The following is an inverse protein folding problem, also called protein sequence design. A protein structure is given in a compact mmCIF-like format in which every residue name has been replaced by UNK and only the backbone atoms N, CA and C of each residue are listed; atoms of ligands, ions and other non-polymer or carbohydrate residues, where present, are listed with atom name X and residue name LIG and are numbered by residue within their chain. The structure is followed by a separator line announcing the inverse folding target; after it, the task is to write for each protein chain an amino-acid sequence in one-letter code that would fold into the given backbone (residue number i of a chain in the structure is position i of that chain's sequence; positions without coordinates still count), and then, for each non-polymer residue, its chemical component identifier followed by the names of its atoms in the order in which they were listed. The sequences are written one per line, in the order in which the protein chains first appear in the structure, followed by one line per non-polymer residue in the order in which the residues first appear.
data_IF_603745602437
#
_entry.id   IF_603745602437
#
_cell.length_a   1.000
_cell.length_b   1.000
_cell.length_c   1.000
_cell.angle_alpha   90.00
_cell.angle_beta   90.00
_cell.angle_gamma   90.00
#
_symmetry.space_group_name_H-M   'P 1'
#
loop_
_entity.id
_entity.type
_entity.pdbx_description
1 polymer ?
#
# COMPACT_ATOMS: atom_id res chain seq x y z
N UNK A 1 13.80 -21.68 12.00
CA UNK A 1 13.08 -20.89 12.50
C UNK A 1 12.22 -22.02 13.34
N UNK A 2 11.56 -21.93 14.47
CA UNK A 2 10.45 -23.04 14.46
C UNK A 2 9.10 -22.68 14.31
N UNK A 3 8.24 -23.88 14.10
CA UNK A 3 6.95 -23.21 13.79
C UNK A 3 5.95 -22.53 14.44
N UNK A 4 6.34 -22.67 15.77
CA UNK A 4 5.83 -22.12 16.73
C UNK A 4 6.27 -20.24 16.43
N UNK A 5 7.21 -19.68 16.04
CA UNK A 5 7.78 -18.65 15.65
C UNK A 5 7.01 -18.54 14.17
N UNK A 6 6.57 -19.07 13.60
CA UNK A 6 5.75 -18.82 12.37
C UNK A 6 4.35 -18.70 12.42
N UNK A 7 4.05 -19.41 13.48
CA UNK A 7 2.33 -19.54 13.96
C UNK A 7 2.11 -18.12 14.73
N UNK A 8 2.95 -17.54 15.82
CA UNK A 8 2.81 -15.86 16.05
C UNK A 8 3.25 -15.24 15.25
N UNK A 9 3.83 -15.08 14.03
CA UNK A 9 3.68 -14.39 13.06
C UNK A 9 2.48 -13.99 12.23
N UNK A 10 1.76 -15.23 11.77
CA UNK A 10 0.26 -15.07 11.31
C UNK A 10 -0.89 -14.60 12.58
N UNK A 11 -0.90 -14.75 13.27
CA UNK A 11 -1.68 -14.20 14.27
C UNK A 11 -1.80 -12.92 14.23
N UNK A 12 -0.44 -12.55 14.62
CA UNK A 12 -0.43 -10.85 14.18
C UNK A 12 -0.42 -10.20 12.68
N UNK A 13 -0.97 -11.12 12.05
CA UNK A 13 -0.64 -10.56 10.74
C UNK A 13 -2.57 -10.12 10.50
N UNK A 14 -3.60 -10.76 11.34
CA UNK A 14 -4.60 -10.58 11.28
C UNK A 14 -5.27 -9.35 12.32
N UNK A 15 -4.65 -9.04 13.55
CA UNK A 15 -4.93 -8.55 14.74
C UNK A 15 -4.95 -6.62 14.30
N UNK A 16 -5.90 -6.41 15.02
CA UNK A 16 -6.32 -4.97 14.82
C UNK A 16 -6.29 -4.48 16.11
N UNK A 17 -5.44 -2.96 15.81
CA UNK A 17 -5.86 -2.60 17.64
C UNK A 17 -6.93 -1.92 18.18
N UNK A 18 -7.34 -1.40 19.13
CA UNK A 18 -8.65 -1.25 19.73
C UNK A 18 -8.75 -0.04 18.51
N UNK A 19 -7.65 0.59 18.52
CA UNK A 19 -7.95 2.42 17.76
C UNK A 19 -8.35 1.85 16.68
N UNK A 20 -8.04 1.20 15.94
CA UNK A 20 -8.18 0.75 14.08
C UNK A 20 -9.61 -0.33 14.34
N UNK A 21 -10.36 -0.92 15.41
CA UNK A 21 -11.44 -1.63 15.57
C UNK A 21 -12.77 -0.47 15.88
N UNK A 22 -12.45 0.32 17.04
CA UNK A 22 -13.39 1.64 16.78
C UNK A 22 -13.63 2.55 15.53
N UNK A 23 -12.20 2.93 15.14
CA UNK A 23 -12.35 3.55 13.65
C UNK A 23 -13.19 2.94 12.51
N UNK A 24 -12.78 1.15 12.62
CA UNK A 24 -13.62 0.58 11.96
C UNK A 24 -16.10 0.36 11.98
N UNK A 25 -15.38 0.05 13.41
CA UNK A 25 -16.66 0.21 13.81
C UNK A 25 -18.00 1.35 13.49
N UNK A 26 -17.26 2.74 13.80
CA UNK A 26 -17.80 4.14 13.51
C UNK A 26 -18.01 3.91 12.21
N UNK A 27 -16.69 3.81 10.85
CA UNK A 27 -17.24 3.50 9.55
C UNK A 27 -18.00 2.75 9.11
N UNK A 28 -18.04 1.39 9.48
CA UNK A 28 -18.83 0.71 9.15
C UNK A 28 -20.69 1.24 9.68
N UNK A 29 -20.41 1.31 11.17
CA UNK A 29 -22.20 2.25 11.31
C UNK A 29 -22.86 3.51 10.68
N UNK A 30 -21.82 3.85 9.97
CA UNK A 30 -22.06 5.54 9.43
C UNK A 30 -22.64 4.38 7.58
N UNK A 31 -21.62 4.05 7.55
CA UNK A 31 -22.10 3.69 5.71
C UNK A 31 -23.38 2.47 5.95
N UNK A 32 -23.77 1.91 7.10
CA UNK A 32 -25.04 1.02 7.08
C UNK A 32 -26.15 1.78 7.25
N UNK A 33 -25.93 3.37 7.97
CA UNK A 33 -26.65 4.36 8.45
C UNK A 33 -27.24 4.96 6.63
N UNK A 34 -26.24 5.05 5.50
CA UNK A 34 -26.26 5.97 4.20
C UNK A 34 -26.94 5.04 3.44
N UNK A 35 -27.94 5.58 2.87
CA UNK A 35 -29.08 4.82 1.94
C UNK A 35 -27.93 4.60 0.36
N UNK A 36 -26.97 5.37 -0.33
CA UNK A 36 -26.40 5.15 -1.21
C UNK A 36 -25.04 4.52 -0.91
N UNK A 37 -24.88 3.97 -0.49
CA UNK A 37 -23.62 2.68 0.38
C UNK A 37 -23.73 1.33 0.38
N UNK A 38 -23.38 0.55 -0.77
CA UNK A 38 -23.86 -0.48 -0.33
C UNK A 38 -22.56 -1.27 0.93
N UNK A 39 -23.60 -2.02 1.54
CA UNK A 39 -22.75 -3.27 2.41
C UNK A 39 -21.13 -4.06 2.26
N UNK A 40 -20.17 -3.15 2.33
CA UNK A 40 -19.16 -3.91 2.29
C UNK A 40 -18.74 -5.25 3.10
N UNK A 41 -17.16 -5.84 3.27
CA UNK A 41 -17.09 -7.18 3.85
C UNK A 41 -16.55 -6.17 5.51
N UNK A 42 -16.78 -6.52 6.31
CA UNK A 42 -15.65 -6.54 7.59
C UNK A 42 -14.11 -5.86 7.20
N UNK A 43 -13.72 -7.12 6.47
CA UNK A 43 -12.30 -6.55 6.34
C UNK A 43 -12.03 -5.36 5.64
N UNK A 44 -12.77 -5.01 4.67
CA UNK A 44 -12.82 -3.74 4.02
C UNK A 44 -13.15 -2.00 4.62
N UNK A 45 -14.12 -2.43 5.87
CA UNK A 45 -14.42 -1.42 6.65
C UNK A 45 -12.37 -1.34 7.39
N UNK A 46 -12.15 -2.25 7.91
CA UNK A 46 -10.96 -2.51 8.51
C UNK A 46 -10.02 -1.93 8.00
N UNK A 47 -9.71 -1.50 6.37
CA UNK A 47 -8.55 -1.37 5.47
C UNK A 47 -9.13 -0.08 5.01
N UNK A 48 -10.28 0.55 5.50
CA UNK A 48 -10.61 1.48 5.48
C UNK A 48 -10.03 2.54 6.67
N UNK A 49 -10.12 1.75 8.02
CA UNK A 49 -10.18 2.38 9.10
C UNK A 49 -8.23 2.62 9.27
N UNK A 50 -7.83 1.82 9.26
CA UNK A 50 -6.11 1.62 9.03
C UNK A 50 -6.08 2.92 7.75
N UNK A 51 -6.69 3.33 7.03
CA UNK A 51 -5.81 4.16 6.08
C UNK A 51 -6.87 5.96 6.67
N UNK A 52 -7.76 5.69 6.62
CA UNK A 52 -8.67 7.06 6.96
C UNK A 52 -8.87 7.30 8.56
N UNK A 53 -8.15 6.38 9.33
CA UNK A 53 -8.30 6.56 11.16
C UNK A 53 -9.48 7.08 11.32
N UNK A 54 -10.26 8.23 11.94
CA UNK A 54 -10.88 8.50 12.38
C UNK A 54 -12.01 9.68 11.27
N UNK A 55 -11.19 9.97 10.29
CA UNK A 55 -11.68 10.37 9.36
C UNK A 55 -12.99 9.32 8.84
N UNK A 56 -13.95 9.57 8.97
CA UNK A 56 -15.75 8.69 8.58
C UNK A 56 -15.83 9.39 7.50
N UNK A 57 -15.97 10.62 7.12
CA UNK A 57 -16.45 11.22 6.36
C UNK A 57 -15.71 11.14 4.72
N UNK A 58 -13.96 11.01 4.59
CA UNK A 58 -13.57 10.56 3.69
C UNK A 58 -13.44 9.22 3.38
N UNK A 59 -13.80 8.15 4.51
CA UNK A 59 -13.79 6.86 3.76
C UNK A 59 -15.17 6.45 3.56
N UNK A 60 -16.23 7.46 4.02
CA UNK A 60 -17.74 7.30 3.16
C UNK A 60 -17.37 7.40 1.81
N UNK A 61 -16.74 8.65 1.48
CA UNK A 61 -16.37 9.35 0.17
C UNK A 61 -15.84 8.32 -0.51
N UNK A 62 -14.65 7.40 -0.12
CA UNK A 62 -13.92 6.68 -0.54
C UNK A 62 -14.85 5.26 -1.08
N UNK A 63 -15.61 5.07 0.13
CA UNK A 63 -16.44 3.57 -0.38
C UNK A 63 -17.18 3.61 -1.76
N UNK A 64 -17.43 5.12 -1.55
CA UNK A 64 -18.71 5.33 -2.79
C UNK A 64 -18.04 5.21 -3.81
N UNK A 65 -16.74 6.00 -4.04
CA UNK A 65 -16.03 6.16 -5.29
C UNK A 65 -15.96 4.73 -5.92
N UNK A 66 -15.46 3.52 -4.84
CA UNK A 66 -14.53 2.12 -5.18
C UNK A 66 -16.29 1.49 -5.91
N UNK A 67 -17.47 2.01 -5.18
CA UNK A 67 -18.61 0.89 -5.54
C UNK A 67 -19.02 1.51 -7.19
N UNK A 68 -19.15 2.85 -7.38
CA UNK A 68 -18.85 3.65 -8.60
C UNK A 68 -18.06 2.94 -9.50
N UNK A 69 -16.76 2.90 -8.98
CA UNK A 69 -15.37 2.18 -9.57
C UNK A 69 -15.84 0.90 -10.50
N UNK A 70 -16.22 0.07 -9.13
CA UNK A 70 -16.33 -1.73 -9.35
C UNK A 70 -17.80 -1.64 -10.54
N UNK A 71 -18.93 -0.74 -10.10
CA UNK A 71 -19.98 -1.19 -11.26
C UNK A 71 -19.25 -0.65 -12.86
N UNK A 72 -18.52 0.35 -13.01
CA UNK A 72 -18.07 0.66 -14.24
C UNK A 72 -17.39 0.53 -14.76
N UNK A 73 -16.08 -0.64 -14.29
CA UNK A 73 -15.32 -1.25 -14.59
C UNK A 73 -15.62 -3.06 -14.76
N UNK A 74 -16.98 -3.60 -13.91
CA UNK A 74 -17.26 -4.31 -14.06
C UNK A 74 -16.49 -5.24 -12.80
N UNK A 75 -16.25 -4.72 -12.17
CA UNK A 75 -15.15 -5.70 -11.27
C UNK A 75 -16.13 -6.67 -10.52
N UNK A 76 -16.48 -7.64 -10.14
CA UNK A 76 -16.39 -8.88 -9.82
C UNK A 76 -15.73 -9.40 -8.09
N UNK A 77 -14.52 -8.72 -8.09
CA UNK A 77 -13.74 -8.70 -6.80
C UNK A 77 -13.57 -10.58 -6.38
N UNK A 78 -13.27 -11.00 -7.28
CA UNK A 78 -12.78 -12.72 -7.78
C UNK A 78 -10.85 -12.85 -8.21
N UNK A 79 -10.57 -13.83 -7.66
CA UNK A 79 -9.50 -14.78 -7.90
C UNK A 79 -9.08 -14.26 -9.50
N UNK A 80 -9.87 -15.09 -10.25
CA UNK A 80 -10.15 -15.64 -11.22
C UNK A 80 -10.06 -14.37 -12.52
N UNK A 81 -10.79 -13.46 -12.35
CA UNK A 81 -11.03 -12.00 -12.71
C UNK A 81 -9.76 -11.08 -12.52
N UNK A 82 -9.36 -11.32 -11.66
CA UNK A 82 -7.81 -10.75 -11.32
C UNK A 82 -6.66 -10.83 -12.15
N UNK A 83 -6.72 -12.51 -11.80
CA UNK A 83 -5.18 -13.03 -12.66
C UNK A 83 -5.57 -12.50 -14.21
N UNK A 84 -6.83 -12.82 -14.81
CA UNK A 84 -7.62 -12.52 -16.19
C UNK A 84 -6.91 -10.70 -16.54
N UNK A 85 -7.16 -9.97 -15.75
CA UNK A 85 -7.18 -8.44 -16.16
C UNK A 85 -5.78 -8.01 -15.95
N UNK A 86 -5.06 -8.93 -15.10
CA UNK A 86 -4.02 -8.46 -15.24
C UNK A 86 -3.29 -9.33 -16.06
N UNK A 87 -3.00 -10.51 -16.36
CA UNK A 87 -2.53 -11.08 -17.84
C UNK A 87 -2.86 -10.32 -19.02
N UNK A 88 -4.10 -9.29 -19.05
CA UNK A 88 -4.38 -8.53 -20.14
C UNK A 88 -3.65 -7.23 -20.01
N UNK A 89 -3.72 -6.92 -18.85
CA UNK A 89 -2.41 -5.73 -18.35
C UNK A 89 -0.72 -5.53 -19.13
N UNK A 90 -0.58 -6.76 -18.61
CA UNK A 90 0.82 -7.35 -19.19
C UNK A 90 1.11 -7.22 -20.60
N UNK A 91 0.39 -7.77 -21.37
CA UNK A 91 0.23 -7.59 -22.71
C UNK A 91 -0.22 -6.12 -23.37
N UNK A 92 -1.08 -5.42 -22.77
CA UNK A 92 -1.48 -3.84 -22.79
C UNK A 92 -0.12 -3.32 -22.38
N UNK A 93 0.33 -3.68 -21.42
CA UNK A 93 1.64 -2.37 -21.15
C UNK A 93 3.31 -3.51 -20.50
N UNK A 94 3.13 -4.12 -22.02
CA UNK A 94 4.75 -5.24 -22.36
C UNK A 94 5.98 -4.83 -21.07
N UNK A 95 6.40 -5.22 -20.55
CA UNK A 95 7.39 -5.20 -19.62
C UNK A 95 7.64 -4.05 -18.75
N UNK A 96 6.04 -3.17 -18.42
CA UNK A 96 5.71 -2.60 -17.53
C UNK A 96 6.14 -2.88 -16.37
N UNK A 97 5.14 -4.20 -15.59
CA UNK A 97 5.31 -4.74 -14.29
C UNK A 97 6.62 -5.66 -13.95
N UNK A 98 7.79 -5.03 -12.77
CA UNK A 98 8.51 -6.21 -13.27
C UNK A 98 8.43 -7.38 -12.16
N UNK A 99 7.62 -6.34 -11.08
CA UNK A 99 7.94 -7.99 -9.79
C UNK A 99 7.02 -7.28 -8.73
N UNK A 100 5.86 -7.79 -8.23
CA UNK A 100 5.47 -7.41 -6.64
C UNK A 100 5.58 -8.53 -5.73
N UNK A 101 6.57 -8.13 -4.46
CA UNK A 101 7.06 -8.97 -4.25
C UNK A 101 6.58 -8.81 -2.14
N UNK A 102 6.99 -9.39 -1.46
CA UNK A 102 6.94 -9.30 0.38
C UNK A 102 8.55 -8.55 0.50
N UNK A 103 9.25 -7.65 1.32
CA UNK A 103 10.14 -7.91 1.84
C UNK A 103 9.66 -8.54 2.94
N UNK A 104 10.47 -9.51 3.25
CA UNK A 104 10.29 -10.30 4.25
C UNK A 104 11.10 -10.31 5.66
N UNK A 105 12.25 -9.26 5.41
CA UNK A 105 13.15 -8.92 6.45
C UNK A 105 11.59 -7.95 7.15
N UNK A 106 11.40 -6.64 6.33
CA UNK A 106 10.95 -5.51 6.66
C UNK A 106 9.41 -5.60 6.53
N UNK A 107 8.87 -6.32 5.94
CA UNK A 107 7.28 -6.84 6.05
C UNK A 107 6.21 -6.09 5.42
N UNK A 108 6.56 -5.07 4.30
CA UNK A 108 6.22 -4.49 3.43
C UNK A 108 6.17 -4.65 2.27
N UNK A 109 5.11 -4.94 1.50
CA UNK A 109 5.03 -4.81 -0.35
C UNK A 109 6.26 -4.03 -0.97
N UNK A 110 6.81 -4.65 -1.82
CA UNK A 110 7.47 -3.67 -3.18
C UNK A 110 6.66 -4.03 -4.26
N UNK A 111 6.66 -2.63 -4.67
CA UNK A 111 6.33 -2.63 -6.33
C UNK A 111 7.16 -2.24 -7.09
N UNK A 112 7.70 -2.94 -7.82
CA UNK A 112 8.76 -2.98 -9.09
C UNK A 112 8.55 -2.50 -10.59
N UNK A 113 8.40 -1.56 -11.63
CA UNK A 113 8.07 -1.41 -12.58
C UNK A 113 8.85 -0.41 -13.47
N UNK A 114 8.77 -0.73 -14.83
CA UNK A 114 9.66 0.39 -16.02
C UNK A 114 9.22 1.07 -16.32
N UNK A 115 8.92 2.40 -15.69
CA UNK A 115 7.95 3.78 -16.70
C UNK A 115 8.73 3.94 -17.94
N UNK A 116 9.48 3.89 -18.44
CA UNK A 116 9.62 3.50 -20.16
C UNK A 116 8.78 2.72 -20.76
N UNK A 117 8.22 1.71 -20.01
CA UNK A 117 7.49 0.68 -20.87
C UNK A 117 5.89 0.99 -21.21
N UNK A 118 5.40 2.39 -20.31
CA UNK A 118 4.10 2.07 -20.28
C UNK A 118 3.75 2.96 -21.55
N UNK A 119 2.83 3.06 -22.46
CA UNK A 119 2.10 2.77 -23.66
C UNK A 119 0.72 3.54 -23.41
N UNK A 120 0.69 4.91 -22.96
CA UNK A 120 -0.95 5.34 -23.09
C UNK A 120 -1.44 5.20 -23.81
N UNK A 121 -0.76 5.08 -25.58
CA UNK A 121 -2.03 4.89 -26.67
C UNK A 121 -2.73 3.61 -26.40
N UNK A 122 -2.16 2.56 -26.05
CA UNK A 122 -3.18 1.39 -25.43
C UNK A 122 -4.48 1.35 -24.86
N UNK A 123 -4.65 2.73 -24.35
CA UNK A 123 -6.02 2.84 -23.65
C UNK A 123 -6.77 3.23 -24.41
N UNK A 124 -7.11 3.64 -25.36
CA UNK A 124 -7.90 4.71 -26.29
C UNK A 124 -9.24 4.35 -26.47
N UNK A 125 -10.03 3.14 -25.86
CA UNK A 125 -11.27 2.39 -25.87
C UNK A 125 -11.95 1.74 -24.44
N UNK A 126 -12.95 1.97 -24.28
CA UNK A 126 -14.00 1.34 -22.90
C UNK A 126 -13.12 0.24 -22.19
N UNK A 127 -12.78 -0.93 -23.47
CA UNK A 127 -12.40 -1.86 -22.60
C UNK A 127 -10.57 -1.93 -22.46
N UNK A 128 -10.34 -1.02 -22.92
CA UNK A 128 -8.80 -0.92 -23.10
C UNK A 128 -8.83 -0.68 -21.45
N UNK A 129 -9.54 0.54 -20.82
CA UNK A 129 -9.17 1.38 -19.48
C UNK A 129 -9.70 0.50 -18.52
N UNK A 130 -11.04 -0.67 -18.99
CA UNK A 130 -11.29 -1.97 -18.10
C UNK A 130 -9.77 -2.67 -17.96
N UNK A 131 -9.19 -3.14 -18.73
CA UNK A 131 -7.85 -4.04 -18.49
C UNK A 131 -7.01 -2.95 -17.56
N UNK A 132 -6.70 -1.83 -18.00
CA UNK A 132 -5.87 -1.45 -17.64
C UNK A 132 -6.02 -0.62 -15.75
N UNK A 133 -6.87 -0.21 -15.35
CA UNK A 133 -7.59 0.22 -13.99
C UNK A 133 -7.85 -1.30 -13.17
N UNK A 134 -8.76 -2.69 -14.12
CA UNK A 134 -9.00 -3.37 -13.36
C UNK A 134 -7.79 -3.82 -12.68
N UNK A 135 -6.68 -4.06 -13.54
CA UNK A 135 -5.37 -4.58 -13.26
C UNK A 135 -4.39 -3.91 -12.10
N UNK A 136 -5.06 -2.68 -12.32
CA UNK A 136 -4.52 -1.79 -11.29
C UNK A 136 -4.95 -1.90 -9.97
N UNK A 137 -6.40 -2.44 -9.79
CA UNK A 137 -7.59 -2.56 -8.77
C UNK A 137 -6.97 -3.75 -8.11
N UNK A 138 -7.04 -4.90 -8.92
CA UNK A 138 -6.09 -6.09 -8.39
C UNK A 138 -4.97 -5.79 -7.96
N UNK A 139 -4.03 -5.20 -8.45
CA UNK A 139 -2.28 -5.29 -8.46
C UNK A 139 -2.58 -4.90 -6.40
N UNK A 140 -3.22 -3.89 -6.31
CA UNK A 140 -3.29 -2.81 -5.27
C UNK A 140 -4.04 -3.94 -3.91
N UNK A 141 -4.94 -4.60 -4.50
CA UNK A 141 -5.90 -5.93 -3.75
C UNK A 141 -4.78 -6.84 -3.32
N UNK A 142 -3.76 -7.30 -4.13
CA UNK A 142 -2.78 -7.85 -3.99
C UNK A 142 -1.60 -7.73 -2.89
N UNK A 143 -0.78 -6.28 -3.06
CA UNK A 143 -0.19 -5.95 -2.18
C UNK A 143 -0.89 -5.38 -0.97
N UNK A 144 -1.98 -5.65 -1.01
CA UNK A 144 -2.89 -5.44 0.73
C UNK A 144 -3.62 -6.38 1.21
N UNK A 145 -2.99 -7.42 0.65
CA UNK A 145 -3.73 -9.12 1.01
C UNK A 145 -3.92 -9.44 2.16
N UNK A 146 -3.79 -8.58 3.59
CA UNK A 146 -3.75 -8.88 4.74
C UNK A 146 -3.79 -7.70 5.56
N UNK A 147 -3.82 -7.17 6.71
CA UNK A 147 -3.58 -6.00 7.84
C UNK A 147 -2.79 -5.28 7.92
N UNK A 148 -1.83 -6.74 8.09
CA UNK A 148 -0.11 -6.10 8.48
C UNK A 148 0.45 -5.41 7.13
N UNK A 149 -0.03 -6.06 5.98
CA UNK A 149 0.33 -5.80 4.71
C UNK A 149 -0.18 -3.84 4.49
N UNK A 150 -1.31 -4.02 5.10
CA UNK A 150 -2.10 -1.90 4.53
C UNK A 150 -1.59 -0.97 5.22
N UNK A 151 -1.05 -1.92 6.85
CA UNK A 151 -0.49 -0.93 7.75
C UNK A 151 1.15 -0.60 6.99
N UNK A 152 1.52 -1.44 7.02
CA UNK A 152 3.53 -0.86 6.35
C UNK A 152 3.35 -0.22 5.32
N UNK A 153 2.34 -0.27 4.28
CA UNK A 153 2.30 0.07 2.78
C UNK A 153 3.07 -0.54 1.90
N UNK A 154 3.28 0.15 0.75
CA UNK A 154 4.06 -0.37 -0.59
C UNK A 154 4.93 0.68 -0.90
N UNK A 155 6.04 0.12 -0.81
CA UNK A 155 7.28 0.65 -1.49
C UNK A 155 7.31 0.73 -3.06
N UNK A 156 7.14 1.60 -3.66
CA UNK A 156 7.18 1.55 -5.27
C UNK A 156 9.10 1.93 -6.18
N UNK A 157 9.46 1.21 -6.54
CA UNK A 157 10.33 1.22 -7.15
C UNK A 157 10.24 1.22 -8.58
N UNK A 158 10.72 2.61 -9.25
CA UNK A 158 9.99 2.94 -10.38
C UNK A 158 11.69 2.79 -11.36
N UNK A 159 11.92 2.07 -12.53
CA UNK A 159 12.92 2.14 -13.49
C UNK A 159 12.68 3.65 -14.15
N UNK A 160 13.11 4.55 -14.44
CA UNK A 160 12.83 5.70 -15.59
C UNK A 160 14.22 5.87 -16.43
N UNK A 161 14.75 5.04 -16.70
CA UNK A 161 16.05 5.30 -17.92
C UNK A 161 15.15 4.61 -19.06
N UNK A 162 15.51 5.19 -20.37
CA UNK A 162 14.70 5.48 -21.36
C UNK A 162 13.15 6.06 -21.55
N UNK A 163 12.90 6.19 -20.67
CA UNK A 163 11.48 7.61 -20.51
C UNK A 163 11.37 8.40 -21.26
N UNK A 164 10.28 8.83 -22.30
CA UNK A 164 10.74 9.92 -23.00
C UNK A 164 9.16 10.25 -23.14
N UNK A 165 8.92 11.42 -24.08
CA UNK A 165 7.13 12.53 -24.03
C UNK A 165 6.28 11.14 -24.64
N UNK A 166 6.49 10.05 -25.29
CA UNK A 166 5.47 9.00 -25.42
C UNK A 166 4.78 8.59 -24.49
N UNK A 167 5.79 8.20 -23.36
CA UNK A 167 5.33 7.45 -22.25
C UNK A 167 4.27 8.78 -21.28
N UNK A 168 3.85 9.84 -21.58
CA UNK A 168 2.91 10.68 -21.16
C UNK A 168 2.30 10.95 -21.41
N UNK A 169 0.85 10.72 -20.64
CA UNK A 169 -0.15 11.55 -20.98
C UNK A 169 -1.20 12.06 -20.43
N UNK A 170 -1.19 13.54 -19.88
CA UNK A 170 -2.19 13.99 -18.93
C UNK A 170 -3.40 13.48 -18.77
N UNK A 171 -4.68 12.85 -20.03
CA UNK A 171 -5.75 12.76 -19.80
C UNK A 171 -5.73 11.06 -19.20
N UNK A 172 -4.17 10.53 -19.44
CA UNK A 172 -4.19 8.99 -19.03
C UNK A 172 -4.25 9.41 -17.60
N UNK A 173 -2.70 10.30 -16.97
CA UNK A 173 -3.18 10.24 -15.42
C UNK A 173 -3.99 10.67 -15.03
N UNK A 174 -4.55 11.98 -15.45
CA UNK A 174 -5.72 12.22 -14.63
C UNK A 174 -6.81 11.27 -14.71
N UNK A 175 -6.83 10.30 -15.34
CA UNK A 175 -8.10 9.07 -15.33
C UNK A 175 -7.71 8.35 -14.36
N UNK A 176 -6.48 7.77 -14.36
CA UNK A 176 -5.82 6.46 -13.15
C UNK A 176 -6.02 7.49 -11.65
N UNK A 177 -6.07 8.57 -11.58
CA UNK A 177 -5.87 9.26 -10.18
C UNK A 177 -7.38 9.78 -10.12
N UNK A 178 -8.37 10.09 -10.85
CA UNK A 178 -9.55 10.33 -10.70
C UNK A 178 -11.04 8.98 -10.11
N UNK A 179 -10.12 8.20 -11.13
CA UNK A 179 -11.29 6.78 -11.16
C UNK A 179 -11.05 5.93 -10.83
N UNK A 180 -9.77 5.45 -9.81
CA UNK A 180 -9.17 4.47 -8.90
C UNK A 180 -8.64 5.41 -7.69
N UNK A 181 -7.20 6.66 -8.03
CA UNK A 181 -6.14 6.36 -6.85
C UNK A 181 -7.08 7.47 -5.68
N UNK A 182 -7.74 7.65 -5.90
CA UNK A 182 -8.74 9.06 -5.26
C UNK A 182 -9.83 8.22 -4.59
N UNK A 183 -10.20 7.17 -4.94
CA UNK A 183 -11.02 6.35 -4.14
C UNK A 183 -10.27 4.99 -3.69
N UNK A 184 -9.36 4.69 -4.16
CA UNK A 184 -8.58 3.10 -3.12
C UNK A 184 -7.81 3.38 -1.73
N UNK A 185 -8.37 3.12 -0.66
CA UNK A 185 -7.34 3.68 0.34
C UNK A 185 -6.23 2.97 0.88
N UNK A 186 -5.25 3.77 -0.52
CA UNK A 186 -3.50 3.16 -0.40
C UNK A 186 -2.36 3.71 0.11
N UNK A 187 -1.66 3.07 0.87
CA UNK A 187 -0.87 3.33 2.06
C UNK A 187 0.36 2.93 1.01
N UNK A 188 1.14 4.15 0.68
CA UNK A 188 2.78 4.58 0.52
C UNK A 188 3.35 4.64 1.49
N UNK A 189 4.48 3.82 1.40
CA UNK A 189 5.07 3.73 2.07
C UNK A 189 6.64 4.02 1.93
N UNK A 190 7.21 4.36 0.58
CA UNK A 190 8.11 4.99 0.06
C UNK A 190 7.52 4.98 -1.64
N UNK A 191 8.13 6.28 -2.41
CA UNK A 191 8.52 5.91 -3.55
C UNK A 191 9.13 6.80 -5.15
N UNK A 192 10.15 5.89 -5.03
CA UNK A 192 11.78 6.06 -5.44
C UNK A 192 11.76 5.46 -7.26
N UNK A 193 11.87 6.85 -7.96
CA UNK A 193 12.38 6.66 -9.27
C UNK A 193 13.95 6.85 -9.28
N UNK A 194 14.26 5.65 -9.83
CA UNK A 194 15.79 5.87 -10.38
C UNK A 194 16.04 6.22 -11.79
N UNK A 195 17.16 6.73 -11.90
CA UNK A 195 17.64 7.26 -13.46
C UNK A 195 16.54 7.93 -14.16
N UNK A 196 16.31 9.37 -13.08
CA UNK A 196 14.89 9.94 -13.87
C UNK A 196 15.68 10.68 -15.14
N UNK A 197 15.20 10.87 -15.95
CA UNK A 197 15.77 11.17 -17.24
C UNK A 197 14.40 12.86 -17.06
N UNK A 198 14.66 14.00 -17.72
CA UNK A 198 14.25 15.09 -17.48
C UNK A 198 12.35 14.99 -17.71
N UNK A 199 12.23 13.99 -18.48
CA UNK A 199 10.59 13.52 -18.99
C UNK A 199 10.46 13.00 -17.85
N UNK A 200 10.83 12.26 -16.75
CA UNK A 200 10.19 11.38 -15.69
C UNK A 200 10.07 13.30 -14.60
N UNK A 201 11.20 13.67 -14.80
CA UNK A 201 11.29 14.84 -13.65
C UNK A 201 9.83 15.92 -13.88
N UNK A 202 9.37 16.33 -15.42
CA UNK A 202 8.19 17.11 -15.79
C UNK A 202 6.88 16.05 -15.81
N UNK A 203 6.94 14.46 -15.61
CA UNK A 203 5.72 14.22 -15.62
C UNK A 203 5.45 14.01 -13.89
N UNK A 204 6.32 13.46 -13.00
CA UNK A 204 6.17 14.01 -11.31
C UNK A 204 5.90 15.42 -10.91
N UNK A 205 6.31 16.34 -11.64
CA UNK A 205 5.84 17.49 -11.53
C UNK A 205 3.69 18.09 -12.32
N UNK A 206 3.59 17.36 -12.74
CA UNK A 206 2.52 17.30 -13.40
C UNK A 206 1.47 16.53 -12.25
N UNK A 207 2.45 14.94 -12.36
CA UNK A 207 1.20 14.20 -10.76
C UNK A 207 1.38 14.91 -9.66
N UNK A 208 2.21 15.56 -9.13
CA UNK A 208 2.28 16.64 -7.55
C UNK A 208 0.58 16.88 -7.75
N UNK A 209 -0.06 17.77 -7.59
CA UNK A 209 -0.73 18.22 -7.52
C UNK A 209 -2.24 17.29 -7.63
N UNK A 210 -2.03 16.67 -8.17
CA UNK A 210 -3.45 15.17 -8.15
C UNK A 210 -2.94 14.09 -7.22
N UNK A 211 -1.28 14.17 -6.53
CA UNK A 211 -1.72 13.26 -5.29
C UNK A 211 -1.47 13.57 -3.76
N UNK A 212 -2.04 12.71 -3.06
CA UNK A 212 -2.09 13.11 -1.89
C UNK A 212 -1.28 14.33 -0.98
N UNK A 213 -1.43 14.88 0.12
CA UNK A 213 0.16 15.35 0.82
C UNK A 213 0.90 14.05 1.31
N UNK A 214 0.16 13.22 1.65
CA UNK A 214 1.18 12.49 2.68
C UNK A 214 2.16 11.55 1.40
N UNK A 215 1.08 11.16 0.42
CA UNK A 215 2.02 10.54 -0.80
C UNK A 215 2.96 11.41 -1.43
N UNK A 216 2.91 12.65 -1.66
CA UNK A 216 3.39 13.43 -2.42
C UNK A 216 4.80 13.76 -1.32
N UNK A 217 5.13 14.01 -0.13
CA UNK A 217 6.44 13.72 0.27
C UNK A 217 7.53 12.78 0.55
N UNK A 218 6.53 11.41 0.04
CA UNK A 218 7.27 10.58 0.06
C UNK A 218 8.19 10.04 -1.24
N UNK A 219 7.91 10.63 -2.03
CA UNK A 219 8.04 10.84 -4.01
C UNK A 219 9.65 11.38 -3.94
N UNK A 220 10.42 10.44 -4.14
CA UNK A 220 12.05 10.67 -4.56
C UNK A 220 12.13 10.56 -6.02
N UNK A 221 13.28 11.20 -6.43
CA UNK A 221 13.49 11.27 -7.87
C UNK A 221 15.01 11.41 -7.64
N UNK A 222 15.78 10.63 -9.28
CA UNK A 222 17.17 10.49 -9.26
C UNK A 222 17.67 9.49 -8.24
N UNK A 223 16.67 8.86 -7.66
CA UNK A 223 17.70 7.53 -6.93
C UNK A 223 18.03 7.01 -7.36
N UNK A 224 19.22 6.50 -6.97
CA UNK A 224 20.44 4.94 -7.37
C UNK A 224 20.70 4.23 -6.14
N UNK A 225 21.14 2.73 -6.67
CA UNK A 225 21.08 1.87 -5.81
C UNK A 225 22.71 1.53 -5.57
N UNK A 226 23.07 1.50 -4.46
CA UNK A 226 24.38 1.28 -3.99
C UNK A 226 24.42 -0.15 -4.30
N UNK A 227 25.53 -0.47 -5.24
CA UNK A 227 25.63 -1.75 -6.06
C UNK A 227 25.31 -2.28 -6.79
N UNK A 228 24.35 -1.62 -7.52
CA UNK A 228 23.71 -1.98 -8.61
C UNK A 228 23.19 -0.68 -9.84
N UNK A 229 24.14 -0.80 -10.37
CA UNK A 229 24.31 0.00 -11.54
C UNK A 229 23.09 -0.17 -12.87
N UNK A 230 23.46 -1.84 -13.26
CA UNK A 230 22.01 -1.79 -14.56
C UNK A 230 20.73 -1.47 -14.42
N UNK A 231 19.98 -1.37 -15.37
CA UNK A 231 18.57 -1.31 -15.31
C UNK A 231 18.27 -2.93 -14.65
N UNK A 232 16.43 -2.30 -13.99
CA UNK A 232 16.21 -3.09 -13.10
C UNK A 232 15.25 -4.25 -14.00
N UNK A 233 14.97 -4.19 -15.45
CA UNK A 233 14.60 -5.17 -16.29
C UNK A 233 15.54 -6.43 -16.30
N UNK A 234 16.77 -6.48 -16.50
CA UNK A 234 17.62 -6.95 -16.75
C UNK A 234 17.95 -7.70 -15.43
N UNK A 235 17.75 -8.00 -14.30
CA UNK A 235 17.25 -8.19 -12.95
C UNK A 235 16.35 -9.34 -12.91
N UNK A 236 14.77 -8.86 -12.84
CA UNK A 236 13.64 -9.22 -13.01
C UNK A 236 13.23 -10.30 -13.92
N UNK A 237 13.60 -9.81 -15.10
CA UNK A 237 13.69 -11.22 -16.61
C UNK A 237 14.59 -12.44 -16.54
N UNK A 238 15.17 -12.26 -15.32
CA UNK A 238 16.25 -13.49 -15.66
C UNK A 238 15.44 -14.67 -15.10
N UNK A 239 15.58 -15.74 -15.54
CA UNK A 239 15.97 -16.37 -17.07
C UNK A 239 15.48 -15.94 -18.38
N UNK A 240 14.46 -15.57 -18.39
CA UNK A 240 13.58 -14.88 -19.60
C UNK A 240 12.25 -14.34 -19.26
N UNK A 241 11.87 -13.17 -19.70
CA UNK A 241 10.18 -12.45 -19.41
C UNK A 241 9.38 -13.29 -19.68
N UNK A 242 9.01 -14.43 -20.17
CA UNK A 242 8.27 -15.40 -20.01
C UNK A 242 8.16 -16.41 -19.07
N UNK A 243 9.30 -16.56 -18.15
CA UNK A 243 9.53 -17.10 -16.86
C UNK A 243 9.34 -16.51 -15.99
N UNK A 244 9.70 -15.31 -16.01
CA UNK A 244 9.21 -14.27 -14.92
C UNK A 244 7.71 -13.76 -14.88
N UNK A 245 7.12 -13.41 -16.08
CA UNK A 245 6.07 -12.93 -16.35
C UNK A 245 5.22 -14.17 -15.15
N UNK A 246 5.53 -15.57 -15.96
CA UNK A 246 5.26 -16.70 -15.11
C UNK A 246 4.81 -17.01 -13.64
N UNK A 247 6.20 -16.24 -12.85
CA UNK A 247 6.27 -16.14 -11.75
C UNK A 247 5.53 -15.00 -10.87
N UNK A 248 5.58 -14.11 -11.22
CA UNK A 248 4.46 -12.54 -11.02
C UNK A 248 3.15 -13.46 -10.76
N UNK A 249 2.69 -13.58 -12.23
CA UNK A 249 1.44 -14.18 -11.95
C UNK A 249 1.02 -15.01 -10.41
N UNK A 250 1.73 -15.67 -10.66
CA UNK A 250 1.28 -17.18 -9.43
C UNK A 250 1.41 -16.26 -8.22
N UNK A 251 2.38 -15.32 -8.35
CA UNK A 251 2.42 -14.77 -6.98
C UNK A 251 1.54 -13.82 -6.00
N UNK A 252 0.48 -13.03 -7.99
CA UNK A 252 -0.33 -11.98 -7.27
C UNK A 252 -1.59 -13.02 -7.21
N UNK A 253 -1.38 -14.33 -7.51
CA UNK A 253 -2.70 -15.47 -7.64
C UNK A 253 -2.32 -15.61 -5.76
N UNK A 254 -1.83 -15.89 -5.32
CA UNK A 254 -1.27 -16.56 -4.03
C UNK A 254 -1.76 -15.00 -2.99
N UNK A 255 -1.68 -13.89 -3.49
CA UNK A 255 -1.90 -12.48 -2.38
C UNK A 255 -3.13 -12.31 -2.84
N UNK A 256 -3.83 -12.18 -3.85
CA UNK A 256 -4.76 -11.99 -4.24
C UNK A 256 -6.12 -13.33 -3.48
N UNK A 257 -5.29 -14.71 -3.52
CA UNK A 257 -6.20 -16.11 -2.71
C UNK A 257 -6.58 -15.30 -1.00
N UNK A 258 -5.19 -14.81 -0.76
CA UNK A 258 -5.03 -14.76 0.67
C UNK A 258 -5.93 -13.34 1.09
N UNK A 259 -6.24 -12.61 0.22
CA UNK A 259 -6.82 -11.68 0.06
C UNK A 259 -8.57 -11.58 0.40
N UNK A 260 -8.99 -12.29 -0.83
CA UNK A 260 -10.47 -12.73 -0.70
C UNK A 260 -10.93 -13.67 0.25
N UNK A 261 -9.83 -14.51 0.68
CA UNK A 261 -9.73 -15.48 2.10
C UNK A 261 -10.50 -14.66 3.11
N UNK A 262 -9.49 -13.71 3.18
CA UNK A 262 -9.60 -12.78 4.77
C UNK A 262 -10.87 -12.20 4.28
N UNK A 263 -11.05 -11.49 3.50
CA UNK A 263 -12.44 -10.45 2.99
C UNK A 263 -13.85 -11.58 2.89
N UNK A 264 -13.95 -12.57 2.93
CA UNK A 264 -14.59 -13.56 3.37
C UNK A 264 -14.80 -13.64 4.64
N UNK A 265 -13.80 -14.43 5.36
CA UNK A 265 -14.26 -15.30 6.68
C UNK A 265 -13.64 -14.32 7.60
N UNK A 266 -13.06 -12.52 7.68
CA UNK A 266 -12.86 -12.00 8.78
C UNK A 266 -14.21 -11.37 9.13
N UNK A 267 -14.40 -10.91 10.50
CA UNK A 267 -15.62 -10.28 11.24
C UNK A 267 -15.20 -9.31 11.95
N UNK A 268 -15.28 -8.43 11.93
CA UNK A 268 -15.38 -7.12 12.45
C UNK A 268 -15.50 -7.80 14.29
N UNK A 269 -14.13 -7.57 15.24
CA UNK A 269 -15.19 -7.55 16.75
C UNK A 269 -15.73 -6.46 17.32
N UNK A 270 -17.05 -7.28 18.10
CA UNK A 270 -18.24 -6.18 18.72
C UNK A 270 -17.06 -5.25 19.44
N UNK A 271 -17.89 -4.05 19.35
CA UNK A 271 -16.85 -2.89 20.38
C UNK A 271 -17.12 -3.41 21.81
N UNK A 272 -16.16 -3.81 22.21
CA UNK A 272 -16.50 -3.71 23.76
C UNK A 272 -17.39 -2.86 24.79
N UNK A 273 -18.74 -3.58 25.61
CA UNK A 273 -19.52 -2.49 26.37
C UNK A 273 -18.83 -2.03 27.00
N UNK A 274 -19.29 -0.93 27.70
CA UNK A 274 -18.61 -0.25 28.98
C UNK A 274 -18.41 -0.75 29.68
N UNK A 275 -19.38 -1.56 29.97
CA UNK A 275 -19.33 -2.91 30.99
C UNK A 275 -18.19 -4.12 31.18
N UNK A 276 -17.84 -4.39 29.73
CA UNK A 276 -16.85 -5.14 29.05
C UNK A 276 -15.25 -4.77 29.30
N UNK A 277 -15.36 -3.08 29.71
CA UNK A 277 -13.57 -2.50 29.53
C UNK A 277 -13.85 -2.46 30.60
N UNK A 278 -14.96 -2.22 31.68
CA UNK A 278 -14.44 -1.92 33.42
C UNK A 278 -14.05 -3.71 34.17
N UNK A 279 -14.64 -4.74 33.55
CA UNK A 279 -14.25 -5.73 33.99
C UNK A 279 -12.91 -6.22 33.37
N UNK A 280 -12.26 -5.70 32.34
CA UNK A 280 -11.05 -6.07 32.00
C UNK A 280 -10.15 -5.23 32.85
N UNK A 281 -9.89 -3.95 33.19
CA UNK A 281 -9.60 -2.83 33.93
C UNK A 281 -9.10 -3.89 35.62
N UNK A 282 -10.26 -4.52 36.13
CA UNK A 282 -10.00 -5.29 37.16
C UNK A 282 -9.20 -6.34 37.50
N UNK A 283 -9.25 -6.60 36.23
CA UNK A 283 -8.26 -8.44 35.97
C UNK A 283 -6.64 -8.07 35.93
N UNK A 284 -6.10 -6.55 35.88
CA UNK A 284 -4.59 -6.66 35.68
C UNK A 284 -4.24 -5.91 36.75
N UNK A 285 -4.68 -6.20 38.03
CA UNK A 285 -3.66 -5.50 39.53
C UNK A 285 -3.66 -6.76 40.26
N UNK A 286 -3.20 -8.15 39.52
CA UNK A 286 -2.58 -8.71 40.57
C UNK A 286 -0.66 -8.84 40.53
N UNK A 287 -0.74 -7.40 40.72
CA UNK A 287 1.28 -7.38 40.62
C UNK A 287 1.62 -8.33 41.65
N UNK A 288 2.19 -9.54 40.90
CA UNK A 288 2.99 -10.46 41.91
C UNK A 288 4.12 -9.36 42.54
N UNK A 289 3.94 -8.75 43.45
CA UNK A 289 5.40 -8.14 44.06
C UNK A 289 5.80 -8.89 45.23
N UNK A 290 6.52 -9.84 44.29
CA UNK A 290 7.33 -10.87 45.36
C UNK A 290 9.06 -11.00 44.50
N UNK A 291 10.22 -10.00 44.94
CA UNK A 291 11.07 -10.60 44.63
C UNK A 291 12.13 -9.16 44.06
N UNK A 292 12.47 -8.39 45.48
CA UNK A 292 13.39 -7.44 45.62
C UNK A 292 14.68 -8.34 45.65
N UNK A 293 15.56 -7.87 45.15
CA UNK A 293 16.97 -8.50 45.14
C UNK A 293 17.96 -7.56 43.83
N UNK A 294 18.60 -6.61 44.39
CA UNK A 294 20.47 -6.40 43.82
C UNK A 294 20.74 -5.86 42.40
N UNK A 295 20.51 -4.50 42.93
CA UNK A 295 22.14 -3.56 42.76
C UNK A 295 22.64 -4.09 41.74
N UNK A 296 22.57 -2.91 40.44
CA UNK A 296 24.41 -2.80 40.13
C UNK A 296 23.97 -0.89 39.46
N UNK A 297 25.23 -0.21 40.02
CA UNK A 297 25.30 0.70 39.34
C UNK A 297 26.32 0.81 38.37
N UNK A 298 25.92 1.55 37.34
CA UNK A 298 26.74 1.95 36.38
C UNK A 298 26.27 3.70 36.83
N UNK A 299 27.07 3.98 36.63
CA UNK A 299 27.58 5.91 36.11
C UNK A 299 27.97 5.46 35.12
N UNK A 300 27.02 5.91 33.97
CA UNK A 300 27.57 6.78 32.49
C UNK A 300 27.77 7.65 33.00
N UNK A 301 29.06 8.56 32.95
CA UNK A 301 30.31 9.56 32.27
C UNK A 301 29.50 10.34 31.37
N UNK A 302 29.16 11.48 32.09
CA UNK A 302 28.74 12.76 31.55
C UNK A 302 29.54 13.81 30.88
N UNK A 303 29.99 13.72 29.11
CA UNK A 303 31.28 14.51 28.78
C UNK A 303 30.12 14.93 27.17
N UNK A 304 30.19 16.44 27.05
CA UNK A 304 30.54 17.30 27.09
C UNK A 304 30.59 17.59 25.65
N UNK A 305 30.09 18.37 25.05
CA UNK A 305 30.49 19.21 24.11
C UNK A 305 29.79 20.12 23.36
N UNK A 306 29.40 21.46 23.87
CA UNK A 306 28.67 22.55 23.99
C UNK A 306 29.77 23.12 22.20
N UNK A 307 28.75 23.28 21.34
CA UNK A 307 28.85 23.70 19.88
C UNK A 307 27.90 24.77 20.25
N UNK A 308 29.44 25.80 20.16
CA UNK A 308 29.24 27.53 19.89
C UNK A 308 28.81 27.56 18.39
N UNK A 309 27.91 27.91 17.62
CA UNK A 309 28.09 28.15 16.45
C UNK A 309 27.55 29.84 16.20
N UNK A 310 28.53 30.10 15.62
CA UNK A 310 28.84 31.59 15.93
C UNK A 310 27.47 32.93 14.91
N UNK A 311 27.08 33.95 15.08
CA UNK A 311 26.85 34.91 14.18
C UNK A 311 27.52 34.98 13.07
N UNK A 312 27.14 34.93 11.88
CA UNK A 312 27.79 35.75 10.90
C UNK A 312 26.37 36.71 10.28
N UNK A 313 26.59 37.45 10.37
CA UNK A 313 25.87 38.39 9.25
C UNK A 313 27.22 38.59 8.08
N UNK A 314 26.22 38.68 6.95
CA UNK A 314 26.85 39.60 5.83
C UNK A 314 25.61 40.14 5.20
N UNK A 315 25.86 41.61 4.66
CA UNK A 315 25.04 42.03 4.09
C UNK A 315 24.87 41.88 2.33
N UNK A 316 23.81 41.60 1.84
CA UNK A 316 23.66 42.14 0.67
C UNK A 316 22.31 42.46 -0.09
#
# INVERSE_FOLDING_TARGET
MSSHSQALKVARISEISSEEREWAANIKAAAEAAEDIRNVSDMEYVHQAIIAKDDVDGALKRLRGLQDFRDEYKIKDTVEQGIELIKGFLRQQEGFLLTIDVDREKGHFVWVYDTAKIAPERCDYPDDWQIYLGAMYYQMNAMHSNMFAIREGVVHIGECEGMSQKNFNLTHIRRIFSDLCEHYPFQHKELSWIRTPLAANLLYSFMRPLMRSDASYKFQTGCTFSGYSDRLDGLFHSPSAEVSERFLLLRIQEYLTTRYFLEKNYKLPATPTPEEVLSLSDSSIESDSEGEDDQNIYTTDDGGEEEDDEDDDDDL
#
